data_IF_434146632399
#
_entry.id   IF_434146632399
#
_cell.length_a   1.000
_cell.length_b   1.000
_cell.length_c   1.000
_cell.angle_alpha   90.00
_cell.angle_beta   90.00
_cell.angle_gamma   90.00
#
_symmetry.space_group_name_H-M   'P 1'
#
loop_
_entity.id
_entity.type
_entity.pdbx_description
1 polymer ?
#
# COMPACT_ATOMS: atom_id res chain seq x y z
N UNK A 1 -7.79 -5.06 -16.25
CA UNK A 1 -7.79 -4.39 -15.58
C UNK A 1 -7.41 -2.87 -15.84
N UNK A 2 -7.73 -1.96 -15.40
CA UNK A 2 -6.75 -1.17 -16.03
C UNK A 2 -5.04 -0.86 -15.00
N UNK A 3 -4.20 -0.38 -15.79
CA UNK A 3 -2.73 -0.46 -15.41
C UNK A 3 -2.56 -1.75 -16.01
N UNK A 4 -3.03 -2.75 -16.26
CA UNK A 4 -2.76 -4.71 -15.86
C UNK A 4 -1.43 -4.60 -17.48
N UNK A 5 -1.42 -3.75 -18.12
CA UNK A 5 -0.56 -3.85 -19.39
C UNK A 5 1.25 -3.27 -18.67
N UNK A 6 1.09 -2.16 -18.44
CA UNK A 6 2.11 -1.63 -17.50
C UNK A 6 2.68 -2.19 -16.74
N UNK A 7 1.77 -3.17 -15.90
CA UNK A 7 2.44 -4.07 -14.68
C UNK A 7 3.31 -5.31 -15.74
N UNK A 8 2.60 -5.61 -16.21
CA UNK A 8 2.86 -7.36 -17.44
C UNK A 8 4.35 -6.52 -17.88
N UNK A 9 4.53 -5.71 -18.31
CA UNK A 9 5.52 -4.91 -18.85
C UNK A 9 6.94 -4.78 -17.40
N UNK A 10 6.27 -3.93 -16.62
CA UNK A 10 7.09 -4.04 -15.56
C UNK A 10 7.20 -5.28 -14.62
N UNK A 11 6.68 -5.86 -14.49
CA UNK A 11 6.85 -7.33 -13.84
C UNK A 11 8.28 -8.17 -14.73
N UNK A 12 7.89 -8.22 -16.10
CA UNK A 12 9.04 -8.62 -17.24
C UNK A 12 10.36 -7.81 -17.11
N UNK A 13 10.33 -6.59 -16.98
CA UNK A 13 11.73 -5.59 -16.63
C UNK A 13 12.25 -6.06 -15.73
N UNK A 14 11.41 -6.16 -14.05
CA UNK A 14 12.23 -7.02 -12.88
C UNK A 14 12.60 -7.91 -13.11
N UNK A 15 12.18 -9.11 -13.45
CA UNK A 15 12.35 -10.86 -13.72
C UNK A 15 13.51 -10.48 -14.79
N UNK A 16 14.01 -9.69 -15.60
CA UNK A 16 14.94 -9.82 -16.68
C UNK A 16 16.28 -8.74 -15.94
N UNK A 17 16.28 -8.50 -15.04
CA UNK A 17 17.51 -7.33 -14.78
C UNK A 17 17.45 -6.28 -15.51
N UNK A 18 15.85 -6.04 -16.38
CA UNK A 18 15.91 -4.68 -17.13
C UNK A 18 16.99 -3.42 -16.93
N UNK A 19 16.78 -2.44 -17.51
CA UNK A 19 17.32 -1.00 -17.58
C UNK A 19 16.74 -0.96 -16.51
N UNK A 20 17.24 0.07 -15.14
CA UNK A 20 16.95 0.40 -14.11
C UNK A 20 16.08 1.48 -14.29
N UNK A 21 16.46 2.82 -15.35
CA UNK A 21 16.36 4.23 -15.80
C UNK A 21 14.99 3.61 -16.37
N UNK A 22 15.25 2.80 -17.20
CA UNK A 22 13.69 2.31 -17.75
C UNK A 22 12.28 1.80 -16.60
N UNK A 23 12.76 0.54 -15.83
CA UNK A 23 12.12 0.51 -15.23
C UNK A 23 11.98 1.46 -13.78
N UNK A 24 12.38 2.70 -13.70
CA UNK A 24 11.96 3.87 -12.95
C UNK A 24 11.05 4.72 -13.54
N UNK A 25 11.14 4.94 -14.80
CA UNK A 25 10.52 5.57 -15.63
C UNK A 25 8.59 4.86 -15.73
N UNK A 26 8.77 3.62 -16.09
CA UNK A 26 7.88 2.88 -16.50
C UNK A 26 7.00 3.10 -14.62
N UNK A 27 7.52 2.91 -13.58
CA UNK A 27 7.07 2.95 -12.40
C UNK A 27 6.70 4.42 -12.17
N UNK A 28 6.92 5.39 -12.59
CA UNK A 28 6.68 6.73 -12.37
C UNK A 28 5.55 6.92 -13.31
N UNK A 29 5.19 6.48 -14.99
CA UNK A 29 4.10 6.50 -16.09
C UNK A 29 2.94 5.87 -15.15
N UNK A 30 3.36 4.49 -14.17
CA UNK A 30 2.23 3.74 -13.31
C UNK A 30 1.41 4.52 -12.72
N UNK A 31 2.37 5.51 -11.57
CA UNK A 31 2.40 5.99 -10.24
C UNK A 31 1.68 6.97 -10.93
N UNK A 32 1.86 8.15 -11.60
CA UNK A 32 1.07 9.03 -12.25
C UNK A 32 -0.77 9.03 -12.92
N UNK A 33 -0.84 7.98 -13.47
CA UNK A 33 -1.85 7.28 -13.96
C UNK A 33 -3.05 6.95 -12.50
N UNK A 34 -2.04 6.11 -11.73
CA UNK A 34 -2.82 5.77 -9.96
C UNK A 34 -3.19 6.91 -9.40
N UNK A 35 -2.29 7.96 -9.27
CA UNK A 35 -2.39 9.48 -9.03
C UNK A 35 -3.92 9.65 -9.08
N UNK A 36 -4.04 10.22 -10.34
CA UNK A 36 -4.89 10.77 -11.02
C UNK A 36 -6.34 9.59 -10.80
N UNK A 37 -6.21 8.69 -11.00
CA UNK A 37 -7.83 7.54 -10.75
C UNK A 37 -7.88 7.89 -9.80
N UNK A 38 -7.01 7.84 -8.04
CA UNK A 38 -7.19 8.39 -7.22
C UNK A 38 -7.84 9.60 -6.70
N UNK A 39 -7.74 10.57 -7.31
CA UNK A 39 -8.10 12.12 -7.31
C UNK A 39 -9.19 12.00 -7.93
N UNK A 40 -9.62 11.10 -8.93
CA UNK A 40 -10.92 10.95 -10.19
C UNK A 40 -11.74 10.71 -9.09
N UNK A 41 -11.39 9.47 -8.38
CA UNK A 41 -12.26 8.51 -7.18
C UNK A 41 -12.82 9.44 -6.30
N UNK A 42 -12.11 10.45 -5.27
CA UNK A 42 -11.87 10.75 -4.41
C UNK A 42 -12.86 12.68 -4.60
N UNK A 43 -12.82 13.15 -5.94
CA UNK A 43 -13.59 14.21 -6.86
C UNK A 43 -14.95 13.54 -6.92
N UNK A 44 -15.17 12.47 -7.10
CA UNK A 44 -16.38 11.95 -7.39
C UNK A 44 -17.14 10.92 -6.23
N UNK A 45 -16.70 11.09 -4.95
CA UNK A 45 -16.91 10.64 -3.67
C UNK A 45 -17.25 8.94 -4.03
N UNK A 46 -16.46 8.53 -4.83
CA UNK A 46 -16.19 6.63 -4.90
C UNK A 46 -15.08 6.46 -4.51
N UNK A 47 -15.02 4.83 -4.08
CA UNK A 47 -14.25 4.24 -4.04
C UNK A 47 -13.08 3.19 -4.69
N UNK A 48 -12.20 2.78 -4.27
CA UNK A 48 -11.17 2.15 -4.85
C UNK A 48 -11.96 0.92 -5.06
N UNK A 49 -12.11 0.19 -5.86
CA UNK A 49 -12.46 -1.31 -5.70
C UNK A 49 -11.46 -2.53 -6.45
N UNK A 50 -12.18 -3.83 -5.36
CA UNK A 50 -11.05 -4.48 -5.23
C UNK A 50 -11.52 -5.98 -6.07
N UNK A 51 -11.48 -6.43 -6.98
CA UNK A 51 -10.34 -5.97 -7.77
C UNK A 51 -10.30 -5.26 -8.47
N UNK A 52 -11.38 -4.74 -9.06
CA UNK A 52 -11.40 -3.78 -10.27
C UNK A 52 -9.98 -3.18 -10.81
N UNK A 53 -9.83 -2.29 -9.48
CA UNK A 53 -8.63 -1.01 -9.45
C UNK A 53 -7.73 -1.67 -8.61
N UNK A 54 -7.39 -2.91 -8.81
CA UNK A 54 -6.09 -3.69 -7.79
C UNK A 54 -4.84 -3.07 -8.34
N UNK A 55 -4.63 -3.18 -9.86
CA UNK A 55 -3.47 -1.93 -9.89
C UNK A 55 -3.16 -0.89 -9.54
N UNK A 56 -4.63 0.11 -9.73
CA UNK A 56 -4.10 1.33 -8.93
C UNK A 56 -4.10 1.28 -7.29
N UNK A 57 -4.56 0.41 -6.61
CA UNK A 57 -3.99 -0.17 -5.20
C UNK A 57 -2.98 -0.44 -5.48
N UNK A 58 -2.38 -1.47 -5.90
CA UNK A 58 -1.12 -2.12 -6.36
C UNK A 58 0.24 -0.78 -5.88
N UNK A 59 0.09 0.11 -7.19
CA UNK A 59 0.77 1.32 -7.49
C UNK A 59 0.67 2.30 -5.85
N UNK A 60 -0.28 2.57 -5.66
CA UNK A 60 -0.23 3.30 -4.44
C UNK A 60 0.47 2.77 -3.18
N UNK A 61 0.41 1.62 -3.20
CA UNK A 61 0.77 0.77 -2.09
C UNK A 61 2.13 0.56 -1.87
N UNK A 62 3.02 0.32 -3.21
CA UNK A 62 3.92 0.43 -3.52
C UNK A 62 5.06 1.80 -3.49
N UNK A 63 3.91 2.75 -3.71
CA UNK A 63 4.60 4.07 -3.34
C UNK A 63 4.98 4.46 -1.77
N UNK A 64 3.53 3.93 -1.04
CA UNK A 64 3.40 4.15 0.12
C UNK A 64 5.08 3.45 0.67
N UNK A 65 5.29 2.22 0.61
CA UNK A 65 6.35 1.54 1.07
C UNK A 65 7.73 2.30 0.47
N UNK A 66 7.87 2.64 -0.70
CA UNK A 66 9.07 3.35 -1.16
C UNK A 66 8.89 5.21 -0.15
N UNK A 67 8.01 5.51 -0.16
CA UNK A 67 7.58 6.78 0.76
C UNK A 67 8.63 6.30 2.30
N UNK A 68 8.34 5.36 3.01
CA UNK A 68 8.38 5.22 4.03
C UNK A 68 9.80 4.30 4.43
N UNK A 69 10.15 3.54 3.30
CA UNK A 69 11.69 3.23 2.66
C UNK A 69 12.52 4.31 3.41
N UNK A 70 12.54 5.58 2.40
CA UNK A 70 13.04 6.33 1.93
C UNK A 70 13.37 7.40 3.59
N UNK A 71 12.01 6.92 4.67
CA UNK A 71 12.38 7.81 5.79
C UNK A 71 11.24 9.35 5.85
N UNK A 72 10.18 9.41 4.45
CA UNK A 72 9.31 10.49 4.22
C UNK A 72 8.03 10.27 5.31
N UNK A 73 8.28 9.79 6.39
CA UNK A 73 7.20 9.41 7.17
C UNK A 73 5.76 10.31 7.54
N UNK A 74 5.78 12.17 7.23
CA UNK A 74 4.74 12.43 7.12
C UNK A 74 3.48 12.31 5.88
N UNK A 75 4.69 12.48 4.38
CA UNK A 75 4.20 11.53 3.56
C UNK A 75 3.40 10.35 3.19
N UNK A 76 4.20 9.12 3.73
CA UNK A 76 3.96 7.75 3.57
C UNK A 76 2.65 7.93 4.63
N UNK A 77 2.72 7.89 6.12
CA UNK A 77 1.31 8.22 6.52
C UNK A 77 0.11 9.05 5.91
N UNK A 78 0.24 10.05 5.53
CA UNK A 78 -0.52 10.83 4.36
C UNK A 78 -1.22 9.53 3.44
N UNK A 79 -0.59 9.27 2.43
CA UNK A 79 -0.59 7.64 1.63
C UNK A 79 -1.50 6.68 2.25
N UNK A 80 -1.17 6.00 3.28
CA UNK A 80 -1.36 4.64 4.07
C UNK A 80 -2.85 5.36 4.53
N UNK A 81 -3.33 7.24 5.10
CA UNK A 81 -4.41 6.84 5.31
C UNK A 81 -5.88 7.13 4.01
N UNK A 82 -5.23 7.76 2.86
CA UNK A 82 -5.99 7.27 2.13
C UNK A 82 -6.10 6.23 1.30
N UNK A 83 -5.65 5.42 1.37
CA UNK A 83 -5.51 4.04 1.24
C UNK A 83 -6.27 3.26 2.17
N UNK A 84 -6.45 3.54 3.07
CA UNK A 84 -7.29 3.00 4.56
C UNK A 84 -8.60 3.91 4.59
N UNK A 85 -8.99 5.17 3.83
CA UNK A 85 -10.14 5.48 3.47
C UNK A 85 -10.70 5.12 2.23
N UNK A 86 -10.07 5.06 0.86
CA UNK A 86 -10.49 4.41 -0.39
C UNK A 86 -10.37 3.70 -0.76
N UNK A 87 -10.13 2.68 -0.32
CA UNK A 87 -9.93 1.04 -0.97
C UNK A 87 -11.17 0.75 -0.18
N UNK A 88 -12.08 0.04 -1.05
CA UNK A 88 -13.51 -0.56 -0.69
C UNK A 88 -13.76 -2.15 -0.31
N UNK A 89 -12.59 -2.48 0.52
CA UNK A 89 -12.05 -3.92 0.29
C UNK A 89 -11.18 -4.29 2.06
N UNK A 90 -12.45 -4.98 2.77
CA UNK A 90 -12.38 -4.91 4.02
C UNK A 90 -10.58 -5.45 4.28
N UNK A 91 -10.39 -6.63 3.79
CA UNK A 91 -9.01 -7.32 4.42
C UNK A 91 -7.64 -6.25 3.62
N UNK A 92 -7.89 -5.41 2.93
CA UNK A 92 -7.01 -4.11 2.56
C UNK A 92 -7.14 -3.48 2.93
N UNK A 93 -8.22 -2.98 3.95
CA UNK A 93 -8.47 -2.01 4.80
C UNK A 93 -7.42 -2.25 6.25
N UNK A 94 -7.69 -3.27 6.41
CA UNK A 94 -6.88 -3.96 7.91
C UNK A 94 -5.91 -3.89 7.64
N UNK A 95 -5.31 -4.52 6.30
CA UNK A 95 -3.79 -4.75 6.17
C UNK A 95 -2.86 -3.28 6.44
N UNK A 96 -3.30 -2.25 5.32
CA UNK A 96 -2.99 -1.30 4.94
C UNK A 96 -3.24 -0.15 6.90
N UNK A 97 -4.23 -0.68 7.70
CA UNK A 97 -4.38 0.49 8.74
C UNK A 97 -2.54 -0.26 9.39
N UNK A 98 -2.75 -1.85 9.39
CA UNK A 98 -1.80 -2.44 10.10
C UNK A 98 -0.36 -1.74 9.74
N UNK A 99 -0.19 -1.38 8.66
CA UNK A 99 1.21 -0.94 7.90
C UNK A 99 1.55 0.48 8.29
N UNK A 100 0.46 1.30 8.57
CA UNK A 100 0.03 2.77 9.20
C UNK A 100 0.56 3.15 10.09
N UNK A 101 0.34 1.40 11.29
CA UNK A 101 1.35 1.41 12.19
C UNK A 101 2.59 1.33 12.91
N UNK A 102 3.14 0.83 11.94
CA UNK A 102 4.63 0.78 11.63
C UNK A 102 5.38 2.02 11.07
N UNK A 103 4.43 3.02 10.38
CA UNK A 103 5.06 4.71 9.81
C UNK A 103 4.67 5.31 11.26
N UNK A 104 3.44 5.62 12.44
CA UNK A 104 3.75 5.84 13.19
C UNK A 104 4.37 5.90 14.32
N UNK A 105 4.99 4.31 13.98
CA UNK A 105 6.08 3.94 15.34
C UNK A 105 7.73 4.51 14.46
N UNK A 106 7.57 5.23 13.36
CA UNK A 106 8.91 5.32 12.60
C UNK A 106 9.69 4.44 12.66
N UNK A 107 9.31 2.58 12.57
CA UNK A 107 10.15 1.44 12.40
C UNK A 107 10.44 1.56 11.17
N UNK A 108 11.98 1.02 11.13
CA UNK A 108 12.20 1.39 9.13
C UNK A 108 11.29 -0.07 8.91
N UNK A 109 10.97 0.09 7.64
CA UNK A 109 9.99 -0.49 6.95
C UNK A 109 10.47 -2.36 6.58
N UNK A 110 11.75 -2.40 6.40
CA UNK A 110 11.95 -3.78 6.57
C UNK A 110 11.93 -4.43 8.08
N UNK A 111 12.30 -3.72 9.31
CA UNK A 111 12.60 -4.04 10.29
C UNK A 111 10.54 -4.39 11.16
N UNK A 112 10.05 -3.24 10.36
CA UNK A 112 8.34 -3.61 10.29
C UNK A 112 8.30 -5.34 9.51
N UNK A 113 8.68 -5.20 8.57
CA UNK A 113 8.54 -6.74 7.82
C UNK A 113 8.85 -7.98 8.52
N UNK A 114 10.42 -7.80 8.84
CA UNK A 114 10.46 -8.85 9.48
C UNK A 114 9.96 -9.13 10.99
N UNK A 115 9.50 -8.35 11.71
CA UNK A 115 8.82 -8.78 12.92
C UNK A 115 7.41 -8.92 12.93
N UNK A 116 6.31 -8.39 12.18
CA UNK A 116 5.32 -8.41 12.14
C UNK A 116 4.20 -9.33 10.82
N UNK A 117 5.30 -9.40 10.04
CA UNK A 117 4.65 -9.65 8.85
C UNK A 117 4.96 -11.25 7.92
N UNK A 118 4.08 -11.82 8.08
CA UNK A 118 4.07 -13.43 7.25
C UNK A 118 4.27 -13.40 5.59
N UNK A 119 5.07 -13.84 5.56
CA UNK A 119 5.55 -14.38 3.98
C UNK A 119 4.38 -14.79 3.19
N UNK A 120 3.67 -15.09 3.46
CA UNK A 120 3.07 -16.00 2.68
C UNK A 120 1.90 -15.72 3.46
N UNK A 121 0.46 -14.82 2.03
CA UNK A 121 -0.81 -14.68 2.39
C UNK A 121 -1.42 -16.20 2.63
N UNK A 122 -2.69 -16.27 3.01
CA UNK A 122 -3.37 -17.47 3.59
C UNK A 122 -3.74 -18.04 2.39
N UNK A 123 -4.16 -16.80 1.19
CA UNK A 123 -4.81 -17.05 -0.26
C UNK A 123 -3.96 -16.46 -1.20
N UNK A 124 -4.10 -16.89 -2.67
CA UNK A 124 -3.49 -16.54 -3.95
C UNK A 124 -4.41 -14.86 -3.95
N UNK A 125 -5.52 -14.83 -3.55
CA UNK A 125 -6.42 -13.66 -3.80
C UNK A 125 -5.87 -11.97 -3.72
N UNK A 126 -4.85 -11.69 -2.79
CA UNK A 126 -3.93 -10.76 -2.57
C UNK A 126 -2.64 -10.88 -3.00
N UNK A 127 -1.93 -11.76 -3.87
CA UNK A 127 -0.58 -12.20 -3.85
C UNK A 127 -0.09 -10.68 -4.27
N UNK A 128 -0.44 -9.62 -4.33
CA UNK A 128 0.46 -8.45 -5.07
C UNK A 128 0.76 -7.61 -3.22
N UNK A 129 -0.04 -7.92 -2.23
CA UNK A 129 -0.03 -6.99 -1.16
C UNK A 129 0.14 -8.60 0.05
N UNK A 130 0.87 -7.53 0.98
CA UNK A 130 1.16 -8.37 2.33
C UNK A 130 -0.13 -8.16 3.37
N UNK A 131 -0.61 -9.08 3.61
CA UNK A 131 -2.51 -9.15 4.38
C UNK A 131 -2.03 -9.92 5.15
N UNK A 132 -1.20 -10.89 5.67
CA UNK A 132 -1.03 -11.77 6.53
C UNK A 132 0.04 -10.79 7.89
N UNK A 133 -0.24 -10.86 8.65
CA UNK A 133 0.31 -10.78 10.25
C UNK A 133 0.18 -11.18 11.46
N UNK A 134 1.36 -11.68 12.15
CA UNK A 134 1.79 -12.79 13.32
C UNK A 134 0.79 -11.68 14.61
N UNK A 135 0.95 -12.48 15.64
CA UNK A 135 0.04 -12.19 16.79
C UNK A 135 1.15 -10.69 17.37
N UNK A 136 2.53 -10.73 17.21
CA UNK A 136 3.19 -9.49 17.90
C UNK A 136 2.17 -8.06 17.20
N UNK A 137 1.89 -8.14 15.73
CA UNK A 137 1.66 -6.95 15.43
C UNK A 137 0.32 -5.81 16.61
N UNK A 138 -0.22 -7.07 17.68
CA UNK A 138 -1.30 -6.18 18.90
C UNK A 138 -0.47 -5.41 19.29
N UNK A 139 0.31 -5.53 19.68
CA UNK A 139 1.28 -4.64 20.77
C UNK A 139 1.18 -3.34 20.10
N UNK A 140 1.12 -3.32 19.18
CA UNK A 140 1.11 -1.94 17.82
C UNK A 140 -0.73 -1.23 17.65
N UNK A 141 -1.26 -2.36 17.74
CA UNK A 141 -2.78 -1.92 17.94
C UNK A 141 -2.79 -1.39 19.62
N UNK A 142 -2.38 -2.39 20.21
CA UNK A 142 -2.71 -1.63 21.93
C UNK A 142 -2.32 -0.18 21.87
N UNK A 143 -1.10 -0.20 21.45
CA UNK A 143 -0.47 1.17 21.42
C UNK A 143 -1.14 2.63 21.03
N UNK A 144 -1.45 2.00 19.83
CA UNK A 144 -2.37 3.43 18.61
C UNK A 144 -3.92 3.77 18.64
N UNK A 145 -4.50 2.56 19.42
CA UNK A 145 -5.53 2.60 19.72
C UNK A 145 -6.42 3.93 19.84
N UNK A 146 -6.05 4.57 20.63
CA UNK A 146 -6.40 6.31 20.48
C UNK A 146 -6.09 7.17 19.43
N UNK A 147 -5.05 6.82 18.66
CA UNK A 147 -4.87 7.68 17.62
C UNK A 147 -5.81 7.09 16.50
N UNK A 148 -5.78 5.98 16.12
CA UNK A 148 -6.89 5.37 15.07
C UNK A 148 -8.37 5.68 15.53
N UNK A 149 -8.41 5.81 17.16
CA UNK A 149 -9.99 6.43 17.18
C UNK A 149 -10.08 7.60 17.24
N UNK A 150 -9.33 8.56 17.44
CA UNK A 150 -8.96 10.09 16.81
C UNK A 150 -9.08 10.29 15.50
N UNK A 151 -8.74 9.95 14.97
CA UNK A 151 -8.22 10.07 13.34
C UNK A 151 -9.00 9.31 12.26
N UNK A 152 -9.64 8.54 12.53
CA UNK A 152 -11.26 7.86 11.92
C UNK A 152 -12.18 7.59 12.66
N UNK A 153 -12.58 8.39 13.89
CA UNK A 153 -13.88 9.10 14.32
C UNK A 153 -14.47 10.48 13.50
N UNK A 154 -15.46 9.78 12.81
CA UNK A 154 -16.06 10.95 11.82
C UNK A 154 -15.81 11.95 11.86
#
# INVERSE_FOLDING_TARGET
MFLEKEYKQFDKLMSSNGDEEVINELFADILEKAIIVLNERSENKEFLEYPKDMYVIRALFEYFLELWSEGEWEEAKNLGYDLVYMVNDENLKEAFSLFVLGVLEKLPVEKFLDIYVNPENETDEYDMFFTNFNDEIDELVIKHRETFKKEFSE
#
